data_IF_718630012613
#
_entry.id   IF_718630012613
#
_cell.length_a   1.000
_cell.length_b   1.000
_cell.length_c   1.000
_cell.angle_alpha   90.00
_cell.angle_beta   90.00
_cell.angle_gamma   90.00
#
_symmetry.space_group_name_H-M   'P 1'
#
loop_
_entity.id
_entity.type
_entity.pdbx_description
1 polymer ?
#
# COMPACT_ATOMS: atom_id res chain seq x y z
N UNK A 1 16.02 4.72 -50.94
CA UNK A 1 15.12 5.96 -51.19
C UNK A 1 12.94 5.44 -51.24
N UNK A 2 12.85 5.15 -50.00
CA UNK A 2 11.12 4.95 -49.74
C UNK A 2 11.35 4.30 -48.48
N UNK A 3 10.69 5.43 -47.32
CA UNK A 3 10.95 5.52 -46.21
C UNK A 3 9.01 4.86 -46.73
N UNK A 4 8.97 3.88 -44.95
CA UNK A 4 7.76 3.51 -45.18
C UNK A 4 7.35 4.03 -43.02
N UNK A 5 6.86 5.07 -42.88
CA UNK A 5 6.48 5.05 -41.52
C UNK A 5 5.62 4.69 -41.25
N UNK A 6 5.13 2.78 -40.34
CA UNK A 6 4.55 3.00 -39.87
C UNK A 6 4.05 3.28 -38.31
N UNK A 7 3.34 4.10 -37.96
CA UNK A 7 3.20 5.08 -36.83
C UNK A 7 2.25 3.35 -35.88
N UNK A 8 2.94 3.00 -35.34
CA UNK A 8 1.48 2.06 -34.24
C UNK A 8 0.29 3.42 -33.58
N UNK A 9 -0.39 3.53 -33.93
CA UNK A 9 -1.75 3.38 -33.26
C UNK A 9 -1.66 3.76 -31.40
N UNK A 10 -1.47 4.65 -31.31
CA UNK A 10 -1.80 4.74 -29.52
C UNK A 10 -2.62 5.30 -29.18
N UNK A 11 -4.04 4.61 -29.38
CA UNK A 11 -5.01 4.10 -28.93
C UNK A 11 -5.58 2.37 -29.03
N UNK A 12 -5.32 2.23 -27.88
CA UNK A 12 -5.91 1.31 -26.95
C UNK A 12 -5.92 0.93 -25.54
N UNK A 13 -7.20 1.52 -25.15
CA UNK A 13 -7.71 1.32 -24.19
C UNK A 13 -6.66 0.42 -23.12
N UNK A 14 -6.21 0.74 -21.84
CA UNK A 14 -5.07 -0.27 -21.07
C UNK A 14 -4.42 0.64 -19.62
N UNK A 15 -4.59 -0.18 -18.73
CA UNK A 15 -4.25 0.16 -17.74
C UNK A 15 -2.73 0.48 -17.86
N UNK A 16 -2.11 1.63 -16.77
CA UNK A 16 -0.88 1.76 -16.53
C UNK A 16 -0.42 0.50 -15.77
N UNK A 17 0.51 -0.53 -16.39
CA UNK A 17 0.85 -2.10 -15.93
C UNK A 17 1.74 -1.81 -14.69
N UNK A 18 2.69 -0.59 -14.42
CA UNK A 18 3.71 -0.58 -14.07
C UNK A 18 4.13 0.96 -13.06
N UNK A 19 4.95 1.10 -12.27
CA UNK A 19 5.03 2.35 -12.05
C UNK A 19 6.35 3.02 -13.01
N UNK A 20 6.98 2.32 -14.05
CA UNK A 20 7.66 2.55 -14.96
C UNK A 20 6.74 2.97 -16.64
N UNK A 21 5.89 2.52 -16.37
CA UNK A 21 5.00 2.96 -17.34
C UNK A 21 4.17 4.41 -17.22
N UNK A 22 3.86 4.39 -16.03
CA UNK A 22 3.28 5.75 -15.27
C UNK A 22 4.49 7.19 -15.65
N UNK A 23 5.50 7.06 -15.45
CA UNK A 23 6.71 7.57 -15.42
C UNK A 23 7.09 7.61 -16.94
N UNK A 24 7.14 7.00 -17.81
CA UNK A 24 7.07 7.14 -19.26
C UNK A 24 6.29 7.85 -19.92
N UNK A 25 4.78 7.57 -19.69
CA UNK A 25 3.44 8.33 -20.22
C UNK A 25 3.99 9.81 -19.40
N UNK A 26 3.93 10.08 -18.03
CA UNK A 26 4.50 11.49 -17.32
C UNK A 26 5.52 12.06 -18.45
N UNK A 27 6.20 11.55 -18.80
CA UNK A 27 7.57 12.21 -19.47
C UNK A 27 7.20 12.79 -20.57
N UNK A 28 6.27 11.76 -21.64
CA UNK A 28 6.23 11.76 -23.30
C UNK A 28 5.33 12.85 -23.05
N UNK A 29 4.07 13.22 -21.60
CA UNK A 29 3.12 14.07 -21.84
C UNK A 29 3.58 15.44 -21.15
N UNK A 30 4.81 15.47 -20.48
CA UNK A 30 5.39 16.68 -20.31
C UNK A 30 6.15 17.54 -21.40
N UNK A 31 5.81 17.11 -23.15
CA UNK A 31 6.31 18.09 -24.11
C UNK A 31 4.70 18.59 -24.24
N UNK A 32 3.63 18.65 -23.92
CA UNK A 32 2.39 18.68 -24.16
C UNK A 32 1.20 19.40 -23.19
N UNK A 33 2.00 19.22 -21.75
CA UNK A 33 1.29 19.18 -20.91
C UNK A 33 2.39 20.16 -20.10
N UNK A 34 2.08 22.02 -19.54
CA UNK A 34 2.83 22.75 -18.82
C UNK A 34 2.75 22.13 -17.68
N UNK A 35 4.46 21.90 -17.41
CA UNK A 35 4.76 21.36 -16.34
C UNK A 35 3.87 21.55 -14.66
N UNK A 36 3.42 20.94 -13.58
CA UNK A 36 2.89 20.98 -12.67
C UNK A 36 3.86 21.26 -11.56
N UNK A 37 3.42 22.64 -11.13
CA UNK A 37 4.76 23.07 -10.39
C UNK A 37 6.00 23.93 -11.30
N UNK A 38 6.29 25.10 -10.91
CA UNK A 38 7.37 25.77 -10.94
C UNK A 38 8.47 25.18 -9.51
N UNK A 39 9.33 24.91 -9.49
CA UNK A 39 11.03 24.58 -9.14
C UNK A 39 11.63 26.24 -8.91
N UNK A 40 11.48 27.10 -7.81
CA UNK A 40 12.17 28.00 -7.79
C UNK A 40 13.78 27.49 -8.45
N UNK A 41 14.11 26.92 -7.69
CA UNK A 41 15.63 26.11 -7.69
C UNK A 41 15.97 26.24 -9.15
N UNK A 42 15.07 24.67 -9.80
CA UNK A 42 15.74 24.74 -11.32
C UNK A 42 15.06 26.08 -12.47
N UNK A 43 14.32 26.89 -11.96
CA UNK A 43 14.03 28.06 -12.68
C UNK A 43 15.48 28.99 -12.57
N UNK A 44 15.96 29.43 -11.26
CA UNK A 44 17.45 30.05 -10.87
C UNK A 44 18.74 29.74 -11.29
N UNK A 45 18.81 28.59 -11.94
CA UNK A 45 19.54 27.35 -12.09
C UNK A 45 19.47 27.92 -13.62
N UNK A 46 18.53 27.75 -14.31
CA UNK A 46 18.29 27.68 -15.51
C UNK A 46 18.29 29.62 -16.13
N UNK A 47 17.92 30.27 -15.29
CA UNK A 47 18.19 31.97 -15.80
C UNK A 47 19.78 32.00 -15.63
N UNK A 48 20.50 31.08 -14.42
CA UNK A 48 21.97 31.54 -14.38
C UNK A 48 22.64 31.00 -15.48
N UNK A 49 22.21 30.05 -16.16
CA UNK A 49 22.87 29.04 -17.04
C UNK A 49 22.64 29.85 -18.29
N UNK A 50 21.55 30.76 -18.39
CA UNK A 50 21.54 31.95 -19.73
C UNK A 50 22.29 32.92 -19.60
N UNK A 51 22.33 33.14 -18.37
CA UNK A 51 23.27 34.26 -18.13
C UNK A 51 24.72 34.27 -18.17
N UNK A 52 25.31 33.13 -17.46
CA UNK A 52 26.75 32.80 -17.85
C UNK A 52 27.03 32.29 -19.63
N UNK A 53 26.15 32.12 -20.23
CA UNK A 53 26.52 31.95 -21.50
C UNK A 53 26.39 32.60 -23.12
N UNK A 54 25.81 33.80 -22.11
CA UNK A 54 25.33 35.16 -23.30
C UNK A 54 26.58 36.14 -23.20
N UNK A 55 27.18 36.16 -22.52
CA UNK A 55 28.16 37.46 -22.16
C UNK A 55 27.76 38.79 -22.43
N UNK A 56 26.66 39.10 -21.97
CA UNK A 56 25.64 40.30 -22.54
C UNK A 56 25.91 40.80 -20.75
N UNK A 57 26.61 41.95 -20.95
CA UNK A 57 26.89 42.91 -19.45
C UNK A 57 25.47 43.91 -19.93
N UNK A 58 24.28 43.50 -19.23
CA UNK A 58 23.11 44.37 -19.18
C UNK A 58 23.46 45.40 -17.87
N UNK A 59 23.20 46.27 -18.21
CA UNK A 59 23.10 47.57 -17.54
C UNK A 59 22.27 47.60 -16.58
N UNK A 60 21.80 46.89 -15.10
CA UNK A 60 20.41 46.54 -14.77
C UNK A 60 20.36 47.48 -13.78
N UNK A 61 19.40 48.42 -14.21
CA UNK A 61 18.57 48.98 -12.81
C UNK A 61 17.02 48.87 -13.29
N UNK A 62 16.42 48.77 -14.37
CA UNK A 62 14.99 49.00 -14.68
C UNK A 62 14.26 47.52 -14.47
N UNK A 63 14.96 45.81 -14.11
CA UNK A 63 14.08 45.08 -14.14
C UNK A 63 14.35 44.06 -13.25
N UNK A 64 13.54 44.72 -12.21
CA UNK A 64 13.57 44.15 -10.97
C UNK A 64 11.99 43.93 -10.32
N UNK A 65 11.14 44.46 -10.49
CA UNK A 65 9.71 44.41 -10.03
C UNK A 65 9.01 43.49 -10.38
N UNK A 66 8.85 43.03 -11.98
CA UNK A 66 8.19 41.85 -12.46
C UNK A 66 8.61 40.21 -12.55
N UNK A 67 9.44 39.91 -11.91
CA UNK A 67 10.34 38.70 -11.60
C UNK A 67 9.66 38.18 -9.94
N UNK A 68 9.06 39.14 -9.06
CA UNK A 68 8.81 39.00 -7.82
C UNK A 68 6.83 38.69 -8.15
N UNK A 69 6.80 39.32 -9.32
CA UNK A 69 5.22 39.46 -9.28
C UNK A 69 5.10 37.74 -9.79
N UNK A 70 5.65 37.29 -11.10
CA UNK A 70 5.54 36.42 -11.52
C UNK A 70 5.93 35.14 -10.59
N UNK A 71 7.15 34.94 -9.92
CA UNK A 71 7.52 34.06 -8.95
C UNK A 71 6.00 34.47 -7.53
N UNK A 72 5.47 35.07 -7.35
CA UNK A 72 4.25 35.58 -6.75
C UNK A 72 3.05 34.61 -6.36
N UNK A 73 2.62 34.99 -8.08
CA UNK A 73 2.13 34.12 -8.86
C UNK A 73 1.94 32.55 -9.00
N UNK A 74 2.92 32.36 -9.06
CA UNK A 74 3.46 31.05 -9.77
C UNK A 74 3.28 30.21 -7.96
N UNK A 75 3.52 30.94 -6.58
CA UNK A 75 3.64 30.17 -5.56
C UNK A 75 2.27 30.19 -4.96
N UNK A 76 1.32 31.07 -5.99
CA UNK A 76 -0.12 31.35 -5.30
C UNK A 76 -0.75 30.49 -6.18
N UNK A 77 -0.58 30.07 -7.51
CA UNK A 77 -1.13 28.65 -8.27
C UNK A 77 -0.39 27.79 -7.77
N UNK A 78 0.51 26.92 -7.24
CA UNK A 78 1.06 25.90 -6.98
C UNK A 78 0.35 25.95 -5.17
N UNK A 79 0.27 26.96 -4.57
CA UNK A 79 -0.61 26.61 -3.10
C UNK A 79 -2.21 26.35 -3.82
N UNK A 80 -3.09 26.69 -4.07
CA UNK A 80 -3.90 26.28 -4.77
C UNK A 80 -4.59 24.93 -5.15
N UNK A 81 -3.07 24.22 -5.97
CA UNK A 81 -3.10 23.18 -7.00
C UNK A 81 -2.66 22.01 -5.42
N UNK A 82 -1.85 22.50 -4.32
CA UNK A 82 -1.92 21.81 -3.13
C UNK A 82 -2.86 21.34 -2.20
N UNK A 83 -3.99 22.81 -2.49
CA UNK A 83 -4.93 22.84 -1.52
C UNK A 83 -6.24 22.15 -2.12
N UNK A 84 -6.08 21.92 -3.66
CA UNK A 84 -7.09 21.41 -4.28
C UNK A 84 -7.08 19.34 -4.17
N UNK A 85 -5.55 19.54 -4.20
CA UNK A 85 -4.64 17.99 -4.12
C UNK A 85 -5.02 17.87 -2.65
N UNK A 86 -4.90 18.79 -1.49
CA UNK A 86 -5.21 18.21 -0.39
C UNK A 86 -6.56 17.52 -0.07
N UNK A 87 -7.64 18.48 -0.92
CA UNK A 87 -8.86 18.06 -0.93
C UNK A 87 -8.97 16.69 -0.80
N UNK A 88 -8.43 16.46 -2.51
CA UNK A 88 -8.37 14.87 -3.26
C UNK A 88 -8.14 13.84 -2.34
N UNK A 89 -6.65 14.36 -1.71
CA UNK A 89 -6.22 13.18 -0.68
C UNK A 89 -7.41 13.16 1.08
N UNK A 90 -8.10 14.24 0.91
CA UNK A 90 -8.57 13.81 2.17
C UNK A 90 -9.88 12.90 1.63
N UNK A 91 -10.31 13.35 0.79
CA UNK A 91 -10.96 12.55 0.38
C UNK A 91 -11.48 11.16 0.12
N UNK A 92 -10.14 10.88 -0.34
CA UNK A 92 -9.65 9.25 -0.50
C UNK A 92 -8.80 8.55 0.30
N UNK A 93 -8.17 9.22 1.31
CA UNK A 93 -6.72 8.59 2.03
C UNK A 93 -7.77 8.12 3.54
N UNK A 94 -8.45 7.03 3.08
CA UNK A 94 -9.16 6.56 3.89
C UNK A 94 -7.89 5.41 4.51
N UNK A 95 -7.62 5.73 5.24
CA UNK A 95 -6.50 4.85 6.00
C UNK A 95 -6.86 3.55 7.30
N UNK A 96 -8.31 3.42 7.29
CA UNK A 96 -8.53 2.59 7.63
C UNK A 96 -10.40 1.88 7.46
N UNK A 97 -10.29 0.74 7.60
CA UNK A 97 -11.94 0.52 7.00
C UNK A 97 -12.02 -0.70 8.03
N UNK A 98 -13.32 -0.80 8.93
CA UNK A 98 -13.60 -2.68 9.23
C UNK A 98 -15.17 -3.02 9.15
N UNK A 99 -15.26 -4.15 9.33
CA UNK A 99 -16.10 -5.24 8.91
C UNK A 99 -16.11 -6.33 9.43
N UNK A 100 -16.92 -7.04 9.64
CA UNK A 100 -17.37 -8.86 9.75
C UNK A 100 -17.31 -9.85 8.51
N UNK A 101 -16.32 -10.62 8.23
CA UNK A 101 -16.51 -11.84 7.42
C UNK A 101 -17.73 -12.38 7.73
N UNK A 102 -18.61 -13.20 6.72
CA UNK A 102 -19.26 -14.02 6.44
C UNK A 102 -18.81 -15.23 7.39
N UNK A 103 -19.15 -16.46 7.54
CA UNK A 103 -18.76 -17.65 7.50
C UNK A 103 -18.13 -18.28 6.52
N UNK A 104 -16.94 -19.00 6.38
CA UNK A 104 -16.32 -19.55 5.27
C UNK A 104 -15.42 -20.99 5.45
N UNK A 105 -15.34 -21.60 4.30
CA UNK A 105 -14.79 -22.71 4.68
C UNK A 105 -12.83 -22.78 5.19
N UNK A 106 -12.78 -23.20 5.83
CA UNK A 106 -10.97 -23.38 6.22
C UNK A 106 -10.74 -24.95 6.02
N UNK A 107 -9.81 -25.54 5.35
CA UNK A 107 -9.25 -26.52 5.55
C UNK A 107 -7.88 -26.15 5.79
N UNK A 108 -7.63 -26.95 6.66
CA UNK A 108 -5.58 -27.19 7.07
C UNK A 108 -5.33 -28.57 7.41
N UNK A 109 -3.94 -28.63 6.72
CA UNK A 109 -3.51 -30.06 6.75
C UNK A 109 -2.40 -29.77 6.88
N UNK A 110 -1.62 -29.53 8.55
CA UNK A 110 -0.29 -29.70 9.01
C UNK A 110 -0.08 -31.20 9.54
N UNK A 111 1.51 -31.34 9.96
CA UNK A 111 1.98 -32.42 10.28
C UNK A 111 0.88 -32.94 11.72
N UNK A 112 0.38 -34.48 11.39
CA UNK A 112 -0.51 -34.68 12.29
C UNK A 112 -1.85 -33.96 13.24
N UNK A 113 -2.36 -33.36 12.47
CA UNK A 113 -3.63 -32.23 12.30
C UNK A 113 -4.66 -31.96 10.88
N UNK A 114 -5.67 -32.26 10.67
CA UNK A 114 -6.38 -31.73 9.43
C UNK A 114 -7.20 -31.16 10.05
N UNK A 115 -7.73 -30.18 9.82
CA UNK A 115 -9.18 -29.77 9.96
C UNK A 115 -9.68 -29.68 8.30
N UNK A 116 -10.88 -29.54 8.26
CA UNK A 116 -12.01 -29.15 7.33
C UNK A 116 -13.43 -29.28 7.81
N UNK A 117 -13.93 -27.56 7.65
CA UNK A 117 -14.94 -27.27 8.04
C UNK A 117 -15.40 -25.94 8.09
N UNK A 118 -16.27 -25.42 8.41
CA UNK A 118 -16.68 -24.19 8.24
C UNK A 118 -16.24 -23.21 9.77
N UNK A 119 -16.07 -22.19 8.98
CA UNK A 119 -15.60 -21.38 10.39
C UNK A 119 -16.69 -20.08 10.80
N UNK A 120 -17.74 -20.11 11.16
CA UNK A 120 -18.78 -19.30 11.84
C UNK A 120 -18.03 -18.59 12.39
N UNK A 121 -18.73 -17.21 12.13
CA UNK A 121 -18.74 -15.95 12.78
C UNK A 121 -18.82 -15.99 14.68
N UNK A 122 -17.78 -16.08 15.12
CA UNK A 122 -17.55 -16.26 16.65
C UNK A 122 -18.00 -14.84 16.96
N UNK A 123 -18.89 -14.41 16.90
CA UNK A 123 -19.71 -13.07 17.87
C UNK A 123 -18.94 -13.22 19.42
N UNK A 124 -18.49 -12.15 19.52
CA UNK A 124 -17.35 -11.78 20.24
C UNK A 124 -18.21 -10.64 20.95
N UNK A 125 -19.33 -10.50 21.09
CA UNK A 125 -20.22 -9.58 21.99
C UNK A 125 -19.42 -9.35 23.38
N UNK A 126 -18.72 -8.11 23.30
CA UNK A 126 -18.13 -6.83 24.04
C UNK A 126 -16.85 -8.16 24.24
N UNK A 127 -15.42 -7.73 24.14
CA UNK A 127 -14.26 -7.89 25.22
C UNK A 127 -14.64 -7.50 26.22
N UNK A 128 -14.73 -8.40 27.42
CA UNK A 128 -14.16 -8.61 29.03
C UNK A 128 -13.53 -9.37 29.16
N UNK A 129 -12.77 -9.14 30.16
CA UNK A 129 -11.81 -10.41 31.01
C UNK A 129 -11.77 -11.58 30.30
N UNK A 130 -10.59 -12.37 30.26
CA UNK A 130 -10.56 -13.76 30.81
C UNK A 130 -11.62 -14.38 32.18
N UNK A 131 -12.85 -15.16 31.37
CA UNK A 131 -13.32 -15.54 32.90
C UNK A 131 -14.68 -16.74 32.64
N UNK A 132 -15.14 -16.78 31.56
CA UNK A 132 -16.00 -17.56 30.90
C UNK A 132 -15.41 -18.45 29.69
N UNK A 133 -14.90 -19.59 30.25
CA UNK A 133 -13.61 -20.16 29.93
C UNK A 133 -14.51 -21.43 29.05
N UNK A 134 -15.63 -21.87 28.76
CA UNK A 134 -16.57 -22.67 28.50
C UNK A 134 -17.50 -22.80 27.43
N UNK A 135 -16.67 -22.67 26.29
CA UNK A 135 -17.43 -22.85 24.76
C UNK A 135 -16.79 -23.94 24.50
N UNK A 136 -16.78 -25.22 24.78
CA UNK A 136 -15.80 -26.07 24.84
C UNK A 136 -15.33 -26.88 23.20
N UNK A 137 -16.37 -26.39 22.14
CA UNK A 137 -15.70 -27.48 20.81
C UNK A 137 -14.82 -26.63 19.74
N UNK A 138 -15.35 -25.41 19.94
CA UNK A 138 -14.25 -24.80 19.11
C UNK A 138 -12.71 -24.18 19.81
N UNK A 139 -12.75 -24.47 20.99
CA UNK A 139 -11.88 -24.31 22.04
C UNK A 139 -10.88 -25.09 21.56
N UNK A 140 -11.50 -26.25 21.54
CA UNK A 140 -10.41 -27.39 21.70
C UNK A 140 -10.01 -27.79 20.57
N UNK A 141 -10.36 -27.49 19.20
CA UNK A 141 -9.43 -27.43 17.43
C UNK A 141 -8.56 -26.37 17.28
N UNK A 142 -8.99 -24.88 18.17
CA UNK A 142 -8.06 -23.90 18.01
C UNK A 142 -6.89 -24.34 19.06
N UNK A 143 -6.79 -24.93 20.02
CA UNK A 143 -5.76 -25.56 20.78
C UNK A 143 -5.06 -26.38 20.29
N UNK A 144 -5.80 -27.60 19.34
CA UNK A 144 -4.87 -28.66 18.60
C UNK A 144 -4.14 -27.77 17.78
N UNK A 145 -4.64 -27.08 17.07
CA UNK A 145 -3.98 -26.63 15.56
C UNK A 145 -2.91 -25.49 16.25
N UNK A 146 -3.46 -25.08 17.64
CA UNK A 146 -1.67 -24.38 18.08
C UNK A 146 -0.87 -25.39 18.35
N UNK A 147 -1.02 -26.35 19.03
CA UNK A 147 0.17 -27.47 19.29
C UNK A 147 0.69 -28.01 17.88
N UNK A 148 0.55 -28.09 16.66
CA UNK A 148 0.98 -28.67 15.38
C UNK A 148 1.37 -27.40 14.79
N UNK A 149 1.24 -26.30 15.02
CA UNK A 149 1.21 -25.01 14.23
C UNK A 149 2.85 -24.35 14.18
N UNK A 150 3.55 -24.28 13.60
CA UNK A 150 5.39 -24.02 14.00
C UNK A 150 5.29 -22.60 15.05
N UNK A 151 6.42 -22.66 15.51
CA UNK A 151 6.94 -20.84 16.06
C UNK A 151 7.22 -19.47 14.69
N UNK A 152 6.03 -18.82 15.19
CA UNK A 152 6.21 -17.82 14.61
C UNK A 152 7.40 -16.64 14.65
N UNK A 153 8.27 -16.59 13.86
CA UNK A 153 9.27 -15.99 13.58
C UNK A 153 8.84 -14.16 13.07
N UNK A 154 10.27 -13.67 13.53
CA UNK A 154 9.58 -12.11 12.82
C UNK A 154 10.68 -11.38 12.15
N UNK A 155 10.09 -10.85 10.87
CA UNK A 155 11.43 -10.30 10.08
C UNK A 155 12.67 -9.22 10.95
N UNK A 156 13.77 -9.71 10.93
CA UNK A 156 14.77 -8.45 11.52
C UNK A 156 15.29 -7.89 9.92
N UNK A 157 15.10 -6.80 10.01
CA UNK A 157 14.67 -5.33 8.69
C UNK A 157 16.59 -5.41 8.66
N UNK A 158 17.29 -5.22 9.77
CA UNK A 158 18.67 -5.30 9.75
C UNK A 158 19.75 -6.93 8.64
N UNK A 159 19.11 -7.78 9.75
CA UNK A 159 19.61 -8.52 9.39
C UNK A 159 19.32 -9.47 8.50
N UNK A 160 18.50 -8.91 7.56
CA UNK A 160 16.99 -9.36 6.58
C UNK A 160 16.86 -11.07 6.55
N UNK A 161 16.39 -11.28 7.48
CA UNK A 161 16.34 -12.73 7.96
C UNK A 161 15.18 -12.88 9.23
N UNK A 162 14.81 -14.01 8.92
CA UNK A 162 13.20 -14.14 10.16
C UNK A 162 14.34 -14.96 11.41
N UNK A 163 13.82 -13.94 12.45
CA UNK A 163 14.26 -14.59 13.56
C UNK A 163 13.35 -15.15 14.41
N UNK A 164 13.86 -16.03 15.61
CA UNK A 164 12.65 -16.21 16.83
C UNK A 164 13.25 -15.77 18.37
N UNK A 165 12.17 -14.87 18.70
CA UNK A 165 12.52 -14.38 19.92
C UNK A 165 11.16 -14.23 21.15
N UNK A 166 11.12 -14.99 21.94
CA UNK A 166 9.98 -14.76 22.52
C UNK A 166 9.26 -13.53 23.27
N UNK A 167 10.25 -12.55 23.43
CA UNK A 167 10.28 -11.71 23.90
C UNK A 167 9.53 -10.30 23.04
N UNK A 168 10.24 -10.64 21.60
CA UNK A 168 9.49 -9.73 20.70
C UNK A 168 7.82 -10.01 19.83
N UNK A 169 7.83 -11.88 19.82
CA UNK A 169 6.79 -12.56 19.33
C UNK A 169 6.63 -13.47 20.18
N UNK A 170 5.37 -14.36 20.73
CA UNK A 170 5.17 -15.45 20.99
C UNK A 170 3.96 -15.73 20.50
N UNK A 171 4.03 -16.28 19.42
CA UNK A 171 3.05 -16.82 18.10
C UNK A 171 3.23 -17.96 17.81
N UNK A 172 2.17 -18.61 17.06
CA UNK A 172 2.73 -19.91 16.06
C UNK A 172 2.04 -19.05 15.01
N UNK A 173 2.53 -20.03 13.85
CA UNK A 173 1.86 -19.84 12.44
C UNK A 173 1.74 -21.42 12.00
N UNK A 174 0.72 -21.17 10.85
CA UNK A 174 0.68 -21.56 9.59
C UNK A 174 0.77 -21.41 8.26
N UNK A 175 1.91 -21.43 7.57
CA UNK A 175 2.32 -20.90 6.33
C UNK A 175 1.04 -21.40 4.94
N UNK A 176 0.75 -20.53 4.23
CA UNK A 176 0.05 -20.37 3.26
C UNK A 176 -0.23 -21.58 2.43
N UNK A 177 1.24 -22.89 2.53
CA UNK A 177 1.11 -24.11 1.82
C UNK A 177 0.39 -25.43 2.77
N UNK A 178 -0.08 -24.96 4.03
CA UNK A 178 -0.75 -25.66 4.64
C UNK A 178 -2.19 -25.66 5.25
N UNK A 179 -2.68 -24.36 4.12
CA UNK A 179 -4.24 -24.41 4.35
C UNK A 179 -4.89 -23.60 2.88
N UNK A 180 -5.67 -23.85 2.87
CA UNK A 180 -6.94 -23.36 1.77
C UNK A 180 -7.63 -23.07 2.42
N UNK A 181 -8.61 -21.58 1.62
CA UNK A 181 -9.32 -20.70 2.25
C UNK A 181 -10.48 -20.81 0.60
N UNK A 182 -11.75 -20.60 0.63
CA UNK A 182 -12.41 -20.22 -0.44
C UNK A 182 -12.26 -19.26 -1.43
N UNK A 183 -12.41 -19.65 -2.71
CA UNK A 183 -12.28 -18.55 -3.55
C UNK A 183 -12.95 -17.17 -2.99
N UNK A 184 -14.86 -17.16 -2.47
CA UNK A 184 -15.63 -16.57 -2.30
C UNK A 184 -15.29 -15.61 -1.08
N UNK A 185 -14.37 -16.02 -0.34
CA UNK A 185 -13.98 -15.15 0.81
C UNK A 185 -12.59 -14.49 0.18
N UNK A 186 -11.81 -14.54 -0.81
CA UNK A 186 -11.04 -13.69 -1.44
C UNK A 186 -11.33 -12.67 -2.08
N UNK A 187 -12.83 -13.52 -2.87
CA UNK A 187 -13.34 -11.51 -3.55
C UNK A 187 -13.99 -10.73 -2.26
N UNK A 188 -14.87 -11.42 -1.44
CA UNK A 188 -15.27 -10.94 -0.76
C UNK A 188 -14.23 -9.74 -0.11
N UNK A 189 -12.82 -10.05 0.27
CA UNK A 189 -11.51 -9.62 0.80
C UNK A 189 -11.19 -8.52 -0.17
N UNK A 190 -11.08 -9.05 -1.95
CA UNK A 190 -10.96 -7.76 -2.55
C UNK A 190 -12.22 -6.53 -2.40
N UNK A 191 -12.98 -7.02 -2.48
CA UNK A 191 -14.48 -6.27 -2.91
C UNK A 191 -14.45 -4.84 -1.62
N UNK A 192 -14.04 -5.77 -0.77
CA UNK A 192 -13.98 -4.60 1.24
C UNK A 192 -12.76 -3.66 0.42
N UNK A 193 -11.95 -3.99 -0.29
CA UNK A 193 -10.59 -2.74 -0.45
C UNK A 193 -10.64 -2.10 -1.41
N UNK A 194 -11.61 -2.76 -2.43
CA UNK A 194 -12.08 -1.84 -3.73
C UNK A 194 -12.74 -0.56 -3.37
N UNK A 195 -13.26 -1.08 -2.21
CA UNK A 195 -14.47 0.39 -1.93
C UNK A 195 -13.84 1.32 -0.59
N UNK A 196 -12.93 1.19 -0.49
CA UNK A 196 -12.21 1.75 0.66
C UNK A 196 -11.04 2.02 0.64
N UNK A 197 -10.34 1.90 -0.28
CA UNK A 197 -8.42 2.03 -0.44
C UNK A 197 -8.25 2.29 -1.64
N UNK A 198 -7.01 2.67 -1.98
CA UNK A 198 -6.46 2.94 -2.99
C UNK A 198 -4.95 2.16 -3.36
N UNK A 199 -4.55 1.41 -4.41
CA UNK A 199 -5.38 1.29 -5.27
C UNK A 199 -6.52 0.44 -5.48
N UNK A 200 -7.29 0.42 -6.24
CA UNK A 200 -8.75 -0.15 -6.03
C UNK A 200 -8.51 -1.61 -6.53
N UNK A 201 -7.61 -1.77 -7.53
CA UNK A 201 -7.53 -2.98 -8.63
C UNK A 201 -6.78 -3.91 -7.34
N UNK A 202 -7.05 -4.56 -6.64
CA UNK A 202 -6.17 -5.49 -5.77
C UNK A 202 -5.90 -6.98 -6.08
N UNK A 203 -5.33 -7.59 -5.51
CA UNK A 203 -5.00 -9.68 -5.92
C UNK A 203 -5.12 -9.97 -4.23
N UNK A 204 -5.95 -10.80 -4.02
CA UNK A 204 -5.69 -11.22 -2.19
C UNK A 204 -5.66 -12.44 -2.27
N UNK A 205 -4.46 -13.00 -1.29
CA UNK A 205 -3.63 -14.02 -1.47
C UNK A 205 -3.49 -14.89 0.16
N UNK A 206 -3.84 -15.94 0.39
CA UNK A 206 -3.37 -16.55 1.43
C UNK A 206 -1.94 -16.01 1.77
N UNK A 207 -1.77 -15.83 3.05
CA UNK A 207 -0.46 -15.57 3.36
C UNK A 207 0.32 -16.47 4.51
N UNK A 208 -0.62 -16.37 5.65
CA UNK A 208 0.03 -17.20 6.76
C UNK A 208 -1.58 -16.69 7.89
N UNK A 209 -1.68 -18.26 8.80
CA UNK A 209 -2.39 -17.66 10.00
C UNK A 209 -1.51 -18.05 10.98
N UNK A 210 -2.08 -16.79 12.16
CA UNK A 210 -1.25 -16.33 13.59
C UNK A 210 -2.24 -16.56 14.42
N UNK A 211 -1.55 -17.80 15.09
CA UNK A 211 -2.23 -18.43 16.40
C UNK A 211 -1.68 -17.45 17.61
N UNK A 212 -2.36 -16.89 18.70
CA UNK A 212 -1.65 -16.47 19.67
C UNK A 212 -2.52 -17.58 20.83
N UNK A 213 -1.03 -17.91 21.64
CA UNK A 213 -1.83 -18.71 22.73
C UNK A 213 -1.69 -17.80 24.21
N UNK A 214 -2.77 -18.45 25.43
CA UNK A 214 -2.18 -17.29 26.34
C UNK A 214 -0.96 -16.75 26.76
N UNK A 215 -0.42 -15.52 27.03
CA UNK A 215 0.32 -14.68 26.85
C UNK A 215 1.18 -14.47 25.52
N UNK A 216 0.65 -14.94 25.02
CA UNK A 216 1.28 -14.60 23.13
C UNK A 216 0.59 -13.17 22.93
N UNK A 217 1.76 -13.01 22.22
CA UNK A 217 1.77 -11.28 21.65
C UNK A 217 2.68 -11.09 21.00
N UNK A 218 2.67 -9.65 20.18
CA UNK A 218 3.24 -9.28 19.23
C UNK A 218 3.77 -7.88 19.74
N UNK A 219 5.00 -7.42 19.86
CA UNK A 219 5.30 -5.98 19.84
C UNK A 219 4.98 -5.23 18.87
N UNK A 220 4.69 -3.58 18.89
CA UNK A 220 4.80 -3.37 18.42
C UNK A 220 5.45 -2.72 17.32
N UNK A 221 5.27 -2.58 15.69
CA UNK A 221 5.86 -3.18 14.88
C UNK A 221 5.28 -2.01 13.23
N UNK A 222 6.19 -1.62 12.33
CA UNK A 222 5.47 -1.29 11.07
C UNK A 222 5.53 -2.44 10.10
N UNK A 223 4.40 -2.76 9.63
CA UNK A 223 4.86 -3.70 8.99
C UNK A 223 5.60 -3.63 7.37
N UNK A 224 6.70 -4.06 6.69
CA UNK A 224 7.39 -3.90 6.01
C UNK A 224 6.44 -3.95 4.44
#
# INVERSE_FOLDING_TARGET
MLMTLQLPNVYTSGRFRNAYDMKRALAAVAEHVKPIGSCPVERNRHVKRIKDDCDIEFDSEEEYEDEDKEDKECRSANARAMDELGAVYHHHSRSWSGGQLGPFKLKISLPGFEFDGLVEDVQVEGYPHAETREKLPQNVRVREMFEHAETSGFGDIRAQETKVDSEVRNAREIPASQFTVESELLASIADCWTKDFLPSAVRVEPYKIHLYGPGGHFKTHRDT
#
